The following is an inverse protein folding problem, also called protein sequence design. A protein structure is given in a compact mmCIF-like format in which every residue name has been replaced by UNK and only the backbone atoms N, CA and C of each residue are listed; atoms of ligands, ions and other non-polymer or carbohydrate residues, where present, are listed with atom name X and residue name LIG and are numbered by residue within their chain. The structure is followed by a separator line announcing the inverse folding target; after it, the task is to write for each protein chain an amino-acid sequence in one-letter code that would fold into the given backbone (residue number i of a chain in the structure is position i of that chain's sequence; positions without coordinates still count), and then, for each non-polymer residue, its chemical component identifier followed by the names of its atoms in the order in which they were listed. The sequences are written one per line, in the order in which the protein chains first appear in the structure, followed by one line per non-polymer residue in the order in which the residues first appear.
data_IF_575154057856
#
_entry.id   IF_575154057856
#
_cell.length_a   1.000
_cell.length_b   1.000
_cell.length_c   1.000
_cell.angle_alpha   90.00
_cell.angle_beta   90.00
_cell.angle_gamma   90.00
#
_symmetry.space_group_name_H-M   'P 1'
#
loop_
_entity.id
_entity.type
_entity.pdbx_description
1 polymer ?
#
# COMPACT_ATOMS: atom_id res chain seq x y z
N UNK A 1 -32.75 -2.03 8.80
CA UNK A 1 -31.76 -2.64 9.43
C UNK A 1 -30.96 -3.48 8.89
N UNK A 2 -30.02 -3.26 9.22
CA UNK A 2 -28.81 -4.66 9.24
C UNK A 2 -27.90 -4.35 10.82
N UNK A 3 -28.28 -5.23 11.73
CA UNK A 3 -27.41 -5.59 13.10
C UNK A 3 -26.10 -5.83 12.57
N UNK A 4 -24.76 -6.00 13.00
CA UNK A 4 -23.63 -6.37 13.43
C UNK A 4 -22.66 -5.65 14.49
N UNK A 5 -22.23 -6.50 14.87
CA UNK A 5 -20.96 -6.35 16.32
C UNK A 5 -20.00 -5.42 15.73
N UNK A 6 -19.12 -5.54 14.13
CA UNK A 6 -18.47 -4.78 13.61
C UNK A 6 -18.94 -4.16 12.05
N UNK A 7 -18.82 -3.29 11.97
CA UNK A 7 -19.06 -2.23 11.00
C UNK A 7 -17.76 -1.98 10.14
N UNK A 8 -16.90 -2.13 9.20
CA UNK A 8 -15.62 -1.94 8.28
C UNK A 8 -16.17 -0.63 7.25
N UNK A 9 -16.03 0.40 6.93
CA UNK A 9 -16.43 1.30 5.84
C UNK A 9 -15.32 1.65 5.55
N UNK A 10 -15.50 0.95 3.69
CA UNK A 10 -13.83 0.84 2.86
C UNK A 10 -13.97 -0.59 2.58
N UNK A 11 -13.77 -1.30 1.55
CA UNK A 11 -12.97 -2.59 1.42
C UNK A 11 -11.95 -2.38 0.33
N UNK A 12 -11.18 -1.43 0.61
CA UNK A 12 -9.44 -1.29 0.24
C UNK A 12 -8.82 -2.10 1.32
N UNK A 13 -7.44 -2.19 0.77
CA UNK A 13 -6.54 -2.97 1.81
C UNK A 13 -6.58 -2.61 3.15
N UNK A 14 -6.53 -1.74 3.55
CA UNK A 14 -6.72 -1.41 4.83
C UNK A 14 -7.91 -2.01 5.64
N UNK A 15 -9.15 -2.23 5.38
CA UNK A 15 -10.65 -2.49 5.37
C UNK A 15 -10.62 -3.85 5.55
N UNK A 16 -10.26 -4.30 4.40
CA UNK A 16 -9.96 -5.93 4.34
C UNK A 16 -8.89 -6.72 5.12
N UNK A 17 -8.42 -6.02 5.19
CA UNK A 17 -7.00 -6.54 6.07
C UNK A 17 -8.03 -6.94 7.37
N UNK A 18 -8.55 -5.49 8.24
CA UNK A 18 -9.02 -5.50 8.97
C UNK A 18 -10.10 -6.24 9.61
N UNK A 19 -11.06 -6.72 8.39
CA UNK A 19 -11.85 -7.27 8.78
C UNK A 19 -11.27 -9.20 8.55
N UNK A 20 -10.14 -9.27 7.87
CA UNK A 20 -9.45 -10.40 8.16
C UNK A 20 -8.98 -10.66 9.48
N UNK A 21 -8.47 -9.89 10.37
CA UNK A 21 -7.42 -9.69 11.26
C UNK A 21 -8.63 -9.93 12.66
N UNK A 22 -10.15 -9.16 11.98
CA UNK A 22 -11.31 -9.83 13.13
C UNK A 22 -11.68 -11.32 12.83
N UNK A 23 -11.96 -11.42 12.14
CA UNK A 23 -12.43 -12.77 11.80
C UNK A 23 -10.95 -14.04 12.20
N UNK A 24 -10.07 -13.88 12.12
CA UNK A 24 -8.81 -14.40 12.30
C UNK A 24 -8.73 -14.24 14.24
N UNK A 25 -8.96 -13.76 14.62
CA UNK A 25 -9.26 -13.35 16.02
C UNK A 25 -10.17 -13.77 16.82
N UNK A 26 -11.19 -14.26 16.31
CA UNK A 26 -12.29 -15.38 16.66
C UNK A 26 -13.88 -14.72 16.53
N UNK A 27 -13.70 -13.65 15.87
CA UNK A 27 -14.92 -12.73 15.25
C UNK A 27 -15.67 -13.63 14.69
N UNK A 28 -16.71 -13.73 15.15
CA UNK A 28 -18.50 -14.62 14.12
C UNK A 28 -18.47 -13.41 12.47
N UNK A 29 -17.63 -14.28 11.25
CA UNK A 29 -17.54 -13.67 10.24
C UNK A 29 -19.14 -13.16 10.03
N UNK A 30 -20.51 -13.56 10.51
CA UNK A 30 -21.54 -12.67 10.04
C UNK A 30 -21.97 -11.56 10.98
N UNK A 31 -21.46 -11.62 12.25
CA UNK A 31 -21.28 -10.08 12.85
C UNK A 31 -20.41 -9.21 12.10
N UNK A 32 -19.90 -9.54 11.06
CA UNK A 32 -19.11 -7.95 10.38
C UNK A 32 -19.53 -8.04 9.65
N UNK A 33 -20.08 -6.86 9.09
CA UNK A 33 -19.98 -5.97 7.55
C UNK A 33 -19.60 -5.04 7.56
N UNK A 34 -18.94 -5.00 5.61
CA UNK A 34 -18.21 -4.32 4.82
C UNK A 34 -19.23 -3.54 4.14
N UNK A 35 -18.79 -1.88 4.14
CA UNK A 35 -19.62 -0.73 3.63
C UNK A 35 -18.81 -0.41 2.18
N UNK A 36 -19.02 -0.79 0.73
CA UNK A 36 -17.98 0.06 -0.05
C UNK A 36 -19.18 -0.37 -1.66
N UNK A 37 -19.11 0.71 -2.09
CA UNK A 37 -19.54 0.75 -2.88
C UNK A 37 -19.06 0.13 -4.31
N UNK A 38 -17.54 -0.02 -4.59
CA UNK A 38 -16.56 -0.87 -5.43
C UNK A 38 -15.58 -1.07 -4.43
N UNK A 39 -15.27 -2.04 -4.15
CA UNK A 39 -14.35 -2.90 -3.37
C UNK A 39 -12.98 -3.03 -4.40
N UNK A 40 -11.98 -3.00 -3.59
CA UNK A 40 -11.04 -2.72 -4.25
C UNK A 40 -10.53 -1.46 -5.45
N UNK A 41 -11.14 -1.20 -5.89
CA UNK A 41 -11.63 0.57 -6.48
C UNK A 41 -10.14 1.47 -6.40
N UNK A 42 -10.40 1.35 -5.19
CA UNK A 42 -9.48 3.07 -5.13
C UNK A 42 -7.79 3.01 -5.00
N UNK A 43 -7.44 3.36 -4.09
CA UNK A 43 -5.52 4.02 -3.86
C UNK A 43 -4.67 2.10 -4.01
N UNK A 44 -6.08 1.31 -3.75
CA UNK A 44 -5.38 -0.49 -3.74
C UNK A 44 -5.80 -0.78 -4.74
N UNK A 45 -6.24 -0.68 -5.65
CA UNK A 45 -5.82 -1.11 -7.33
C UNK A 45 -4.75 -0.67 -8.03
N UNK A 46 -4.31 0.78 -7.74
CA UNK A 46 -3.30 1.07 -8.28
C UNK A 46 -2.05 1.12 -7.88
N UNK A 47 -2.21 0.64 -6.37
CA UNK A 47 -0.89 0.43 -5.64
C UNK A 47 0.31 -0.12 -6.27
N UNK A 48 1.87 -0.01 -6.53
CA UNK A 48 2.71 -0.78 -6.81
C UNK A 48 2.99 -2.25 -6.10
N UNK A 49 2.65 -2.23 -4.66
CA UNK A 49 2.76 -3.01 -3.72
C UNK A 49 4.13 -3.57 -2.92
N UNK A 50 4.47 -2.80 -3.00
CA UNK A 50 6.25 -2.68 -2.06
C UNK A 50 6.32 -2.96 -0.81
N UNK A 51 6.67 -4.01 -0.41
CA UNK A 51 6.67 -4.06 1.37
C UNK A 51 8.32 -4.01 1.29
N UNK A 52 8.40 -2.31 1.76
CA UNK A 52 10.07 -1.87 1.47
C UNK A 52 9.90 -1.00 2.14
N UNK A 53 10.03 -1.67 3.80
CA UNK A 53 10.25 -0.47 4.93
C UNK A 53 11.39 0.22 5.25
N UNK A 54 12.17 -0.57 4.31
CA UNK A 54 13.96 -0.01 4.04
C UNK A 54 14.10 1.06 2.94
N UNK A 55 13.15 0.38 1.61
CA UNK A 55 13.84 1.45 0.23
C UNK A 55 12.84 2.33 0.07
N UNK A 56 11.77 2.84 0.81
CA UNK A 56 11.09 3.70 0.76
C UNK A 56 11.40 4.93 1.86
N UNK A 57 12.29 4.13 2.74
CA UNK A 57 12.32 5.41 3.44
C UNK A 57 12.72 6.40 3.12
N UNK A 58 12.40 8.06 3.59
CA UNK A 58 12.81 9.30 3.56
C UNK A 58 13.24 10.01 4.62
N UNK A 59 14.02 11.08 4.00
CA UNK A 59 14.47 12.40 4.88
C UNK A 59 12.76 13.21 5.68
N UNK A 60 13.02 13.17 7.12
CA UNK A 60 11.88 13.89 7.61
C UNK A 60 10.91 12.69 8.17
N UNK A 61 11.33 11.73 7.94
CA UNK A 61 10.10 10.53 8.41
C UNK A 61 10.15 9.44 9.30
N UNK A 62 11.27 9.75 10.47
CA UNK A 62 12.06 8.88 11.48
C UNK A 62 10.54 8.83 11.99
N UNK A 63 9.38 9.28 12.10
CA UNK A 63 8.16 8.82 13.40
C UNK A 63 7.73 7.42 12.49
N UNK A 64 7.65 7.84 11.22
CA UNK A 64 7.05 6.42 10.33
C UNK A 64 7.76 5.25 10.36
N UNK A 65 9.13 5.15 10.63
CA UNK A 65 10.06 4.09 10.36
C UNK A 65 9.83 2.97 10.99
N UNK A 66 9.56 3.00 12.14
CA UNK A 66 9.30 1.99 13.38
C UNK A 66 8.19 1.31 12.44
N UNK A 67 6.75 2.18 12.36
CA UNK A 67 5.97 1.28 12.23
C UNK A 67 5.93 0.69 10.49
N UNK A 68 6.65 1.39 9.87
CA UNK A 68 7.36 0.27 8.38
C UNK A 68 7.81 -0.58 8.74
N UNK A 69 8.65 -0.60 9.26
CA UNK A 69 9.51 -2.59 9.80
C UNK A 69 8.40 -2.80 10.66
N UNK A 70 7.86 -2.46 11.97
CA UNK A 70 7.20 -3.32 12.83
C UNK A 70 6.11 -4.45 11.71
N UNK A 71 5.74 -3.42 10.51
CA UNK A 71 4.80 -3.84 9.72
C UNK A 71 5.15 -4.90 8.49
N UNK A 72 6.33 -4.51 8.02
CA UNK A 72 7.29 -5.77 7.13
C UNK A 72 7.16 -6.96 7.96
N UNK A 73 8.51 -6.89 9.19
CA UNK A 73 8.33 -8.09 9.95
C UNK A 73 6.71 -8.86 10.05
N UNK A 74 5.52 -7.63 10.00
CA UNK A 74 4.32 -8.88 10.23
C UNK A 74 3.65 -8.88 9.13
N UNK A 75 4.39 -9.03 8.10
CA UNK A 75 3.57 -9.74 6.49
C UNK A 75 3.64 -11.05 6.70
N UNK A 76 4.93 -11.70 6.88
CA UNK A 76 4.83 -12.71 6.40
C UNK A 76 4.02 -13.91 7.79
N UNK A 77 3.81 -13.40 8.59
CA UNK A 77 2.69 -13.97 9.70
C UNK A 77 1.52 -13.97 9.12
N UNK A 78 0.66 -12.98 8.47
CA UNK A 78 -0.04 -12.60 8.39
C UNK A 78 -0.56 -13.30 6.73
N UNK A 79 0.60 -13.21 6.02
CA UNK A 79 0.32 -14.37 4.90
C UNK A 79 0.64 -15.71 5.14
N UNK A 80 0.93 -16.21 6.04
CA UNK A 80 0.87 -17.76 6.70
C UNK A 80 -0.94 -17.83 7.22
N UNK A 81 -0.84 -17.21 8.01
CA UNK A 81 -2.42 -17.03 8.73
C UNK A 81 -3.29 -17.31 7.25
N UNK A 82 -3.06 -16.20 6.37
CA UNK A 82 -4.21 -16.13 5.19
C UNK A 82 -4.14 -17.84 4.34
N UNK A 83 -2.62 -18.02 3.81
CA UNK A 83 -2.56 -19.25 2.88
C UNK A 83 -3.04 -20.70 3.70
N UNK A 84 -3.04 -20.48 5.23
CA UNK A 84 -3.81 -21.72 6.02
C UNK A 84 -5.43 -21.63 5.77
N UNK A 85 -6.23 -20.26 5.56
CA UNK A 85 -7.59 -20.36 5.26
C UNK A 85 -7.65 -20.24 3.59
N UNK A 86 -6.87 -19.95 2.55
CA UNK A 86 -7.68 -20.19 1.43
C UNK A 86 -6.07 -20.70 0.13
N UNK A 87 -6.26 -20.95 -0.56
CA UNK A 87 -5.50 -21.53 -1.95
C UNK A 87 -5.09 -20.45 -2.80
N UNK A 88 -5.96 -19.02 -3.12
CA UNK A 88 -6.09 -17.92 -3.55
C UNK A 88 -4.60 -17.36 -3.77
N UNK A 89 -3.85 -16.78 -4.90
CA UNK A 89 -2.63 -16.38 -4.81
C UNK A 89 -2.61 -15.26 -4.43
N UNK A 90 -1.81 -14.51 -3.48
CA UNK A 90 -1.41 -13.67 -3.07
C UNK A 90 -0.61 -12.97 -4.29
N UNK A 91 0.06 -13.29 -5.11
CA UNK A 91 1.45 -12.66 -5.99
C UNK A 91 2.44 -12.02 -5.00
N UNK A 92 2.83 -12.65 -3.82
CA UNK A 92 3.84 -12.46 -2.64
C UNK A 92 5.30 -13.22 -3.26
N UNK A 93 6.00 -11.87 -3.37
CA UNK A 93 7.34 -12.50 -3.72
C UNK A 93 8.96 -11.82 -2.33
N UNK A 94 9.90 -12.93 -2.44
CA UNK A 94 10.83 -12.32 -1.38
C UNK A 94 11.67 -12.21 -2.30
N UNK A 95 11.71 -12.19 -3.41
CA UNK A 95 13.46 -11.34 -3.97
C UNK A 95 13.86 -10.14 -3.10
N UNK A 96 15.22 -9.96 -2.77
CA UNK A 96 15.28 -8.47 -2.20
C UNK A 96 15.37 -7.04 -3.23
N UNK A 97 15.38 -6.00 -2.54
CA UNK A 97 14.75 -4.78 -3.28
C UNK A 97 16.16 -4.46 -3.46
N UNK A 98 16.70 -4.26 -5.37
CA UNK A 98 17.81 -2.72 -5.54
C UNK A 98 17.16 -1.99 -5.90
N UNK A 99 18.54 -0.88 -5.17
CA UNK A 99 18.03 0.65 -5.35
C UNK A 99 19.57 0.95 -6.05
N UNK A 100 19.55 1.49 -7.44
CA UNK A 100 20.11 2.23 -8.29
C UNK A 100 19.82 3.12 -8.76
N UNK A 101 21.14 3.77 -8.78
CA UNK A 101 21.39 5.27 -9.51
C UNK A 101 21.63 5.17 -11.09
N UNK A 102 21.48 6.03 -11.89
CA UNK A 102 21.48 6.04 -13.23
C UNK A 102 23.09 7.03 -13.56
N UNK A 103 22.99 7.81 -12.37
CA UNK A 103 23.93 8.83 -13.41
C UNK A 103 25.26 9.02 -11.97
N UNK A 104 25.98 9.99 -11.84
CA UNK A 104 26.61 10.08 -11.10
C UNK A 104 26.22 10.84 -9.51
N UNK A 105 25.17 11.49 -10.02
CA UNK A 105 24.12 12.53 -9.07
C UNK A 105 23.61 11.56 -8.13
N UNK A 106 22.70 10.63 -9.32
CA UNK A 106 21.84 9.84 -8.57
C UNK A 106 22.69 8.90 -7.08
N UNK A 107 24.11 8.87 -7.92
CA UNK A 107 24.67 7.61 -7.15
C UNK A 107 25.41 8.31 -6.24
N UNK A 108 25.41 9.69 -5.58
CA UNK A 108 25.32 10.39 -4.43
C UNK A 108 24.25 10.16 -3.62
N UNK A 109 23.21 10.54 -4.03
CA UNK A 109 21.49 10.17 -3.76
C UNK A 109 21.78 9.29 -2.93
N UNK A 110 21.99 7.92 -3.87
CA UNK A 110 21.54 6.70 -2.76
C UNK A 110 23.00 6.42 -1.53
N UNK A 111 24.01 6.84 -1.70
CA UNK A 111 25.30 6.65 -0.96
C UNK A 111 24.26 7.54 0.37
N UNK A 112 24.15 8.58 0.07
CA UNK A 112 23.59 9.37 1.51
C UNK A 112 22.06 8.49 2.29
N UNK A 113 21.43 8.25 1.06
CA UNK A 113 20.16 7.41 1.85
C UNK A 113 20.63 6.00 2.60
N UNK A 114 21.30 4.97 1.93
CA UNK A 114 21.98 4.31 2.85
C UNK A 114 22.55 4.27 3.97
N UNK A 115 23.06 5.67 4.05
CA UNK A 115 23.64 6.36 5.61
C UNK A 115 22.81 6.57 6.27
N UNK A 116 21.93 7.07 5.98
CA UNK A 116 20.84 7.38 6.67
C UNK A 116 19.60 5.92 7.34
N UNK A 117 19.61 4.93 6.05
CA UNK A 117 19.30 3.77 6.45
C UNK A 117 20.30 3.22 8.00
N UNK A 118 20.94 2.59 7.52
CA UNK A 118 22.36 2.30 8.16
C UNK A 118 22.39 2.88 9.85
N UNK A 119 22.06 4.28 9.49
CA UNK A 119 22.17 5.33 10.97
C UNK A 119 20.83 4.76 11.61
N UNK A 120 20.06 3.89 11.00
CA UNK A 120 18.61 3.98 12.06
C UNK A 120 18.27 2.47 11.95
N UNK A 121 19.74 1.58 12.22
CA UNK A 121 20.21 -0.01 11.75
C UNK A 121 19.07 -0.59 10.90
N UNK A 122 19.05 -0.18 9.28
CA UNK A 122 18.30 -0.70 8.85
C UNK A 122 19.16 -2.21 7.86
N UNK A 123 18.89 -3.15 7.48
CA UNK A 123 19.42 -3.69 6.62
C UNK A 123 19.84 -3.07 5.23
N UNK A 124 20.85 -2.46 4.63
CA UNK A 124 20.89 -2.06 3.27
C UNK A 124 22.46 -2.28 2.92
N UNK A 125 22.69 -3.01 2.21
CA UNK A 125 23.92 -2.93 1.51
C UNK A 125 24.54 -2.03 0.74
N UNK A 126 26.08 -1.38 0.62
CA UNK A 126 26.34 -0.76 -0.88
C UNK A 126 26.59 -2.34 -1.89
N UNK A 127 26.57 -2.22 -2.96
CA UNK A 127 26.60 -3.39 -3.83
C UNK A 127 27.07 -3.22 -5.15
N UNK A 128 28.99 -3.56 -5.30
CA UNK A 128 29.54 -2.85 -6.58
C UNK A 128 28.20 -3.88 -7.43
N UNK A 129 28.23 -2.86 -8.87
CA UNK A 129 27.36 -2.93 -10.12
C UNK A 129 27.42 -4.35 -10.79
N UNK A 130 28.84 -5.11 -10.90
CA UNK A 130 29.28 -6.68 -11.42
C UNK A 130 28.41 -7.61 -10.27
N UNK A 131 28.20 -7.14 -9.16
CA UNK A 131 27.58 -7.96 -8.31
C UNK A 131 26.12 -7.90 -8.70
N UNK A 132 25.71 -6.22 -8.50
CA UNK A 132 23.76 -5.85 -9.06
C UNK A 132 23.34 -6.90 -10.11
N UNK A 133 24.71 -6.39 -11.15
CA UNK A 133 24.04 -7.43 -12.51
C UNK A 133 24.27 -9.26 -12.48
N UNK A 134 25.21 -9.25 -11.45
CA UNK A 134 25.05 -10.88 -11.30
C UNK A 134 23.42 -11.16 -10.65
N UNK A 135 22.81 -10.35 -9.82
CA UNK A 135 21.75 -10.71 -8.70
C UNK A 135 20.28 -10.37 -10.49
N UNK A 136 20.58 -9.30 -10.86
CA UNK A 136 19.64 -8.68 -12.04
C UNK A 136 20.12 -8.49 -13.43
N UNK A 137 20.03 -9.22 -14.08
CA UNK A 137 21.38 -9.34 -15.29
C UNK A 137 20.70 -8.33 -16.36
N UNK A 138 19.21 -8.15 -16.16
CA UNK A 138 18.77 -6.95 -16.96
C UNK A 138 19.23 -5.17 -16.58
N UNK A 139 19.38 -5.38 -15.57
CA UNK A 139 20.06 -4.14 -15.26
C UNK A 139 20.85 -3.01 -16.15
N UNK A 140 20.56 -2.17 -16.69
CA UNK A 140 21.61 -1.35 -17.48
C UNK A 140 22.96 -1.67 -16.97
N UNK A 141 24.01 -1.03 -18.01
CA UNK A 141 25.27 -1.54 -17.99
C UNK A 141 25.64 0.00 -17.90
N UNK A 142 25.27 1.36 -18.03
CA UNK A 142 25.21 2.68 -17.77
C UNK A 142 25.55 2.93 -16.12
N UNK A 143 24.08 2.11 -15.14
CA UNK A 143 24.53 2.67 -13.94
C UNK A 143 25.29 3.28 -13.04
N UNK A 144 25.29 4.07 -12.37
CA UNK A 144 26.26 4.55 -11.03
C UNK A 144 26.44 3.75 -10.05
N UNK A 145 25.43 3.66 -9.84
CA UNK A 145 25.31 3.13 -8.16
C UNK A 145 24.00 1.68 -7.73
N UNK A 146 24.62 1.06 -7.00
CA UNK A 146 23.80 0.01 -6.38
C UNK A 146 24.00 -0.20 -4.71
N UNK A 147 22.53 -0.55 -3.76
CA UNK A 147 22.17 -0.82 -2.89
C UNK A 147 21.23 -1.77 -3.24
N UNK A 148 21.37 -3.02 -2.69
CA UNK A 148 21.01 -4.35 -1.81
C UNK A 148 20.04 -4.09 -0.58
N UNK A 149 19.06 -4.31 -0.43
CA UNK A 149 17.88 -4.30 0.38
C UNK A 149 17.59 -5.84 0.67
N UNK A 150 18.00 -6.68 1.45
CA UNK A 150 17.50 -8.14 1.01
C UNK A 150 16.32 -8.30 2.12
N UNK A 151 15.78 -7.19 3.12
CA UNK A 151 14.56 -7.71 3.50
C UNK A 151 13.41 -6.93 2.95
N UNK A 152 13.46 -6.31 1.93
CA UNK A 152 12.38 -5.87 1.36
C UNK A 152 12.01 -6.50 0.32
N UNK A 153 10.57 -7.20 0.10
CA UNK A 153 9.53 -7.91 -0.54
C UNK A 153 8.73 -7.10 -1.34
N UNK A 154 7.44 -7.69 -1.92
CA UNK A 154 6.69 -7.49 -3.17
C UNK A 154 5.43 -8.09 -3.22
N UNK A 155 4.37 -7.31 -2.91
CA UNK A 155 3.08 -8.36 -3.19
C UNK A 155 2.04 -7.93 -4.53
N UNK A 156 1.45 -8.38 -4.69
CA UNK A 156 0.16 -8.09 -5.79
C UNK A 156 -0.92 -7.12 -5.20
N UNK A 157 -1.21 -5.91 -5.37
CA UNK A 157 -2.03 -5.50 -4.49
C UNK A 157 -3.27 -5.94 -4.99
N UNK A 158 -3.41 -6.60 -6.29
CA UNK A 158 -4.75 -6.97 -6.92
C UNK A 158 -4.90 -7.99 -6.22
N UNK A 159 -4.37 -9.06 -7.01
CA UNK A 159 -4.17 -10.08 -6.20
C UNK A 159 -4.39 -10.70 -4.86
N UNK A 160 -4.13 -10.03 -3.65
CA UNK A 160 -4.32 -10.30 -2.51
C UNK A 160 -5.57 -9.46 -1.63
N UNK A 161 -5.60 -7.95 -2.46
CA UNK A 161 -7.12 -8.10 -2.01
C UNK A 161 -8.00 -8.54 -2.44
N UNK A 162 -7.98 -9.21 -3.52
CA UNK A 162 -8.95 -10.17 -4.33
C UNK A 162 -8.73 -11.58 -3.44
N UNK A 163 -7.78 -11.83 -3.10
CA UNK A 163 -7.35 -13.02 -2.24
C UNK A 163 -8.47 -12.97 -1.08
N UNK A 164 -8.19 -11.75 -0.01
CA UNK A 164 -8.60 -11.12 1.14
C UNK A 164 -10.76 -11.04 0.82
N UNK A 165 -10.57 -10.40 -0.16
CA UNK A 165 -11.90 -10.13 -0.38
C UNK A 165 -12.96 -11.92 -0.50
N UNK A 166 -12.26 -12.48 -1.19
CA UNK A 166 -12.78 -14.08 -1.56
C UNK A 166 -13.08 -14.80 -0.39
N UNK A 167 -11.74 -14.67 0.35
CA UNK A 167 -11.74 -15.74 1.52
C UNK A 167 -13.04 -15.07 2.74
N UNK A 168 -13.08 -13.48 3.03
CA UNK A 168 -14.22 -13.35 3.71
C UNK A 168 -15.45 -13.18 3.04
N UNK A 169 -16.02 -13.41 2.03
CA UNK A 169 -16.88 -13.73 1.48
C UNK A 169 -16.88 -14.92 1.75
N UNK A 170 -16.52 -15.88 1.42
CA UNK A 170 -16.26 -17.50 1.57
C UNK A 170 -16.95 -17.68 3.21
N UNK A 171 -16.11 -16.96 3.99
CA UNK A 171 -16.09 -16.71 5.31
C UNK A 171 -17.09 -16.59 5.99
N UNK A 172 -18.51 -15.55 5.22
CA UNK A 172 -19.46 -15.61 5.42
C UNK A 172 -19.92 -13.63 6.04
N UNK A 173 -18.73 -13.37 6.26
CA UNK A 173 -18.90 -11.38 5.95
C UNK A 173 -19.33 -10.93 5.24
N UNK A 174 -20.83 -10.09 5.54
CA UNK A 174 -21.64 -9.50 4.91
C UNK A 174 -21.08 -8.46 4.40
N UNK A 175 -20.99 -7.72 2.92
CA UNK A 175 -20.98 -6.90 1.98
C UNK A 175 -21.81 -6.32 1.73
N UNK A 176 -21.63 -4.75 1.09
CA UNK A 176 -22.91 -4.04 0.93
C UNK A 176 -22.40 -3.14 -0.05
N UNK A 177 -22.69 -3.39 -0.98
CA UNK A 177 -22.45 -2.24 -2.58
C UNK A 177 -23.09 -0.73 -2.31
N UNK A 178 -22.71 -0.02 -1.30
CA UNK A 178 -23.11 1.12 -1.75
C UNK A 178 -22.13 2.03 -0.35
N UNK A 179 -22.03 3.24 -0.46
CA UNK A 179 -21.56 4.35 0.31
C UNK A 179 -21.67 4.82 1.82
N UNK A 180 -21.20 4.46 2.63
CA UNK A 180 -21.87 5.59 4.03
C UNK A 180 -21.28 6.90 4.18
N UNK A 181 -22.75 7.64 4.36
CA UNK A 181 -22.74 8.93 3.90
C UNK A 181 -22.50 9.90 5.65
N UNK A 182 -23.03 8.86 6.42
CA UNK A 182 -22.84 9.63 7.99
C UNK A 182 -22.95 8.27 9.26
N UNK A 183 -22.50 9.14 10.29
CA UNK A 183 -21.77 8.26 11.59
C UNK A 183 -22.86 8.93 12.37
N UNK A 184 -24.03 7.87 13.23
CA UNK A 184 -24.52 8.62 14.25
C UNK A 184 -24.62 7.95 15.24
N UNK A 185 -23.87 8.04 16.35
CA UNK A 185 -23.56 7.04 17.63
C UNK A 185 -22.79 5.43 17.09
N UNK A 186 -23.97 4.77 17.16
CA UNK A 186 -23.43 3.00 16.39
C UNK A 186 -24.61 3.21 15.23
N UNK A 187 -24.91 4.34 14.30
CA UNK A 187 -25.34 3.67 13.24
C UNK A 187 -24.86 4.59 12.21
N UNK A 188 -24.70 3.81 11.16
CA UNK A 188 -24.09 4.34 9.85
C UNK A 188 -25.65 4.70 8.65
N UNK A 189 -25.33 6.06 8.49
CA UNK A 189 -26.94 5.56 7.24
C UNK A 189 -25.93 5.36 6.00
N UNK A 190 -26.46 4.88 5.12
CA UNK A 190 -25.61 4.49 3.64
C UNK A 190 -26.68 5.35 2.82
N UNK A 191 -26.18 5.76 1.27
CA UNK A 191 -26.25 6.58 0.11
C UNK A 191 -27.58 5.89 -0.32
N UNK A 192 -27.98 4.55 -0.22
CA UNK A 192 -29.46 3.67 -0.59
C UNK A 192 -30.65 3.97 -0.07
N UNK A 193 -30.43 4.84 1.45
CA UNK A 193 -31.38 4.92 2.22
C UNK A 193 -31.02 4.06 3.83
N UNK A 194 -30.98 2.75 3.41
CA UNK A 194 -30.46 1.88 4.45
C UNK A 194 -29.69 2.16 5.83
N UNK A 195 -29.80 1.41 6.53
CA UNK A 195 -28.63 1.91 7.48
C UNK A 195 -28.44 0.36 8.48
N UNK A 196 -27.21 0.57 9.09
CA UNK A 196 -26.42 -0.38 9.61
C UNK A 196 -25.91 0.12 11.23
N UNK A 197 -26.41 -0.95 12.08
CA UNK A 197 -26.56 -0.50 13.51
C UNK A 197 -24.81 -1.69 13.96
N UNK A 198 -23.62 -1.09 14.71
CA UNK A 198 -22.84 -1.79 14.42
C UNK A 198 -22.62 -0.82 16.60
N UNK A 199 -21.66 -2.21 16.51
CA UNK A 199 -21.02 -2.02 18.32
C UNK A 199 -19.66 -0.74 18.17
N UNK A 200 -19.27 -1.61 17.21
CA UNK A 200 -17.87 -0.76 16.55
C UNK A 200 -18.12 -0.49 15.16
N UNK A 201 -17.21 0.87 14.73
CA UNK A 201 -17.05 0.79 13.34
C UNK A 201 -16.02 0.96 13.03
N UNK A 202 -15.33 0.94 11.90
CA UNK A 202 -14.26 1.38 11.26
C UNK A 202 -14.27 2.18 10.27
N UNK A 203 -13.54 3.46 10.22
CA UNK A 203 -13.24 4.34 9.06
C UNK A 203 -12.18 3.85 8.42
N UNK A 204 -12.09 3.21 7.64
CA UNK A 204 -11.01 2.54 6.41
C UNK A 204 -11.33 3.20 5.23
N UNK A 205 -11.76 3.86 4.81
CA UNK A 205 -12.41 4.16 3.15
C UNK A 205 -11.31 5.08 2.65
N UNK A 206 -10.17 5.56 3.00
CA UNK A 206 -8.88 6.51 2.77
C UNK A 206 -9.57 7.79 2.41
N UNK A 207 -9.11 8.11 1.11
CA UNK A 207 -10.02 9.84 0.85
C UNK A 207 -11.39 10.03 0.94
N UNK A 208 -11.84 8.83 1.24
CA UNK A 208 -13.67 8.99 1.30
C UNK A 208 -14.14 9.06 2.96
N UNK A 209 -12.60 9.12 3.94
CA UNK A 209 -13.11 9.31 5.65
C UNK A 209 -13.53 10.64 5.43
N UNK A 210 -13.16 11.54 4.63
CA UNK A 210 -13.32 13.21 4.48
C UNK A 210 -14.77 13.21 4.26
N UNK A 211 -15.65 12.57 3.40
CA UNK A 211 -17.05 12.46 2.88
C UNK A 211 -17.96 12.19 3.66
N UNK A 212 -17.62 11.46 4.79
CA UNK A 212 -18.43 10.82 6.01
C UNK A 212 -18.26 11.85 7.14
N UNK A 213 -19.72 12.22 7.60
CA UNK A 213 -20.43 13.01 8.13
C UNK A 213 -20.84 12.90 9.53
N UNK A 214 -20.97 13.18 10.61
CA UNK A 214 -21.34 12.87 12.30
C UNK A 214 -21.16 12.36 12.97
N UNK A 215 -19.80 11.66 12.73
CA UNK A 215 -18.75 10.83 13.63
C UNK A 215 -18.00 12.15 14.73
N UNK A 216 -17.82 13.09 14.21
CA UNK A 216 -16.79 13.76 14.80
C UNK A 216 -17.80 15.37 14.84
N UNK A 217 -17.82 15.79 16.24
CA UNK A 217 -18.68 17.23 16.33
C UNK A 217 -18.12 18.63 15.92
N UNK A 218 -18.54 19.52 14.50
CA UNK A 218 -17.78 20.13 13.94
C UNK A 218 -16.75 19.83 12.80
N UNK A 219 -16.20 20.70 11.86
CA UNK A 219 -15.57 20.23 10.65
C UNK A 219 -14.65 19.22 10.53
N UNK A 220 -14.69 17.98 9.76
CA UNK A 220 -13.83 16.85 9.55
C UNK A 220 -12.44 17.27 9.87
N UNK A 221 -11.70 16.19 11.56
CA UNK A 221 -10.54 16.65 11.75
C UNK A 221 -9.39 16.13 10.39
N UNK A 222 -9.99 15.50 9.36
CA UNK A 222 -8.97 14.89 9.22
C UNK A 222 -8.55 15.75 7.87
N UNK A 223 -7.31 16.26 8.39
CA UNK A 223 -6.69 16.99 6.92
C UNK A 223 -6.12 15.83 5.50
N UNK A 224 -7.14 15.12 5.43
CA UNK A 224 -6.78 14.20 4.16
C UNK A 224 -6.82 15.39 2.79
N UNK A 225 -5.31 14.85 1.93
CA UNK A 225 -5.45 15.59 0.98
C UNK A 225 -5.19 14.06 -0.67
N UNK A 226 -5.58 14.76 -1.75
CA UNK A 226 -5.24 13.75 -2.67
C UNK A 226 -4.21 13.93 -3.48
N UNK A 227 -2.95 12.46 -3.49
CA UNK A 227 -1.76 12.50 -3.90
C UNK A 227 -1.90 12.09 -5.44
N UNK A 228 -1.76 12.45 -6.43
CA UNK A 228 -2.12 11.43 -7.62
C UNK A 228 -0.51 10.88 -7.90
N UNK A 229 -0.91 9.45 -8.48
CA UNK A 229 0.51 8.76 -9.28
C UNK A 229 -0.32 8.44 -10.29
N UNK A 230 0.97 8.52 -11.63
CA UNK A 230 0.00 7.85 -12.49
C UNK A 230 1.09 6.61 -12.50
N UNK A 231 1.02 4.80 -13.02
CA UNK A 231 1.52 4.25 -12.81
C UNK A 231 1.10 3.04 -14.24
N UNK A 232 1.91 2.78 -14.66
CA UNK A 232 2.04 1.81 -15.78
C UNK A 232 2.30 0.20 -15.41
N UNK A 233 1.46 -0.42 -16.48
CA UNK A 233 1.23 -2.06 -16.41
C UNK A 233 1.74 -2.64 -17.57
N UNK A 234 2.85 -3.32 -17.62
CA UNK A 234 3.73 -3.68 -18.79
C UNK A 234 3.48 -5.57 -18.86
N UNK A 235 3.54 -6.55 -20.48
CA UNK A 235 3.39 -7.77 -20.01
C UNK A 235 4.76 -8.24 -20.66
N UNK A 236 5.10 -9.26 -20.10
CA UNK A 236 6.59 -9.69 -20.52
C UNK A 236 5.87 -11.06 -22.21
N UNK A 237 6.29 -10.60 -23.00
CA UNK A 237 5.61 -11.68 -24.45
C UNK A 237 6.58 -13.04 -23.56
N UNK A 238 5.68 -14.25 -24.29
CA UNK A 238 6.49 -15.44 -24.11
C UNK A 238 6.70 -15.56 -24.43
N UNK A 239 7.24 -14.90 -26.08
CA UNK A 239 8.50 -15.16 -26.75
C UNK A 239 9.90 -15.32 -26.25
N UNK A 240 9.88 -13.34 -25.29
CA UNK A 240 10.97 -13.14 -24.66
C UNK A 240 11.45 -13.81 -23.66
N UNK A 241 10.28 -14.39 -22.53
CA UNK A 241 11.03 -15.32 -22.22
C UNK A 241 11.53 -16.40 -22.14
N UNK A 242 11.19 -17.07 -23.37
CA UNK A 242 11.93 -18.71 -23.96
C UNK A 242 13.38 -18.16 -24.60
N UNK A 243 13.40 -17.04 -25.14
CA UNK A 243 14.51 -16.39 -25.67
C UNK A 243 15.72 -16.10 -24.83
N UNK A 244 15.27 -14.76 -23.60
CA UNK A 244 16.14 -14.20 -22.89
C UNK A 244 15.80 -13.56 -21.76
N UNK A 245 15.00 -14.61 -21.36
CA UNK A 245 14.51 -14.70 -20.04
C UNK A 245 13.82 -13.63 -19.81
N UNK A 246 13.47 -13.38 -17.97
CA UNK A 246 12.06 -12.23 -18.26
C UNK A 246 13.64 -10.65 -17.86
N UNK A 247 12.94 -9.58 -18.23
CA UNK A 247 13.42 -8.22 -18.32
C UNK A 247 14.22 -8.26 -17.21
N UNK A 248 13.39 -8.14 -16.13
CA UNK A 248 13.94 -8.12 -14.68
C UNK A 248 12.91 -9.52 -13.82
N UNK A 249 14.01 -10.05 -12.48
CA UNK A 249 13.36 -10.56 -11.73
C UNK A 249 13.19 -10.07 -10.33
N UNK A 250 13.60 -9.36 -10.20
CA UNK A 250 13.27 -8.73 -8.49
C UNK A 250 13.01 -7.11 -8.28
N UNK A 251 12.81 -6.66 -7.64
CA UNK A 251 11.94 -5.44 -7.32
C UNK A 251 13.33 -4.67 -8.38
N UNK A 252 13.13 -3.56 -8.86
CA UNK A 252 14.42 -2.35 -8.77
C UNK A 252 13.56 -1.11 -8.66
N UNK A 253 14.07 -0.54 -7.61
CA UNK A 253 14.04 1.06 -7.32
C UNK A 253 15.15 2.21 -7.76
N UNK A 254 14.69 2.95 -8.25
CA UNK A 254 16.41 3.63 -9.57
C UNK A 254 15.46 5.54 -8.93
N UNK A 255 16.93 5.67 -8.99
CA UNK A 255 16.66 7.10 -9.40
C UNK A 255 17.34 7.56 -11.04
N UNK A 256 16.81 8.36 -11.56
CA UNK A 256 17.50 9.15 -12.76
C UNK A 256 17.15 10.69 -12.86
N UNK A 257 18.03 11.17 -13.01
CA UNK A 257 18.41 12.66 -12.77
C UNK A 257 17.04 13.39 -11.64
N UNK A 258 17.48 12.47 -10.48
CA UNK A 258 16.50 13.14 -8.93
C UNK A 258 14.83 12.19 -9.10
N UNK A 259 14.99 11.48 -9.85
CA UNK A 259 13.44 11.22 -10.39
C UNK A 259 13.24 9.97 -9.78
N UNK A 260 12.56 9.28 -8.79
CA UNK A 260 12.35 8.20 -8.57
C UNK A 260 11.68 7.49 -9.27
N UNK A 261 11.97 5.75 -9.63
CA UNK A 261 11.49 5.22 -10.32
C UNK A 261 11.28 3.88 -10.00
N UNK A 262 10.33 3.46 -10.07
CA UNK A 262 10.55 1.78 -9.74
C UNK A 262 9.94 0.71 -11.05
N UNK A 263 10.58 -0.32 -11.15
CA UNK A 263 10.05 -1.50 -11.36
C UNK A 263 9.71 -3.09 -10.87
N UNK A 264 8.56 -3.47 -10.91
CA UNK A 264 8.22 -4.67 -10.30
C UNK A 264 7.87 -5.36 -10.81
N UNK A 265 8.19 -6.53 -10.85
CA UNK A 265 8.25 -7.92 -11.81
C UNK A 265 7.42 -8.49 -11.05
N UNK A 266 5.90 -9.05 -11.31
CA UNK A 266 5.00 -9.83 -10.87
C UNK A 266 4.93 -11.05 -11.13
N UNK A 267 3.87 -12.28 -10.25
CA UNK A 267 3.63 -14.15 -10.53
C UNK A 267 2.93 -14.04 -11.90
N UNK A 268 2.27 -12.99 -12.50
CA UNK A 268 1.20 -13.11 -13.23
C UNK A 268 2.06 -12.37 -14.62
N UNK A 269 3.41 -12.65 -14.70
CA UNK A 269 4.00 -12.64 -16.13
C UNK A 269 3.57 -10.82 -16.81
N UNK A 270 3.51 -9.77 -15.67
CA UNK A 270 3.49 -8.66 -15.68
C UNK A 270 4.32 -7.46 -14.88
N UNK A 271 4.42 -6.41 -15.75
CA UNK A 271 6.31 -5.58 -14.70
C UNK A 271 5.00 -4.31 -14.23
N UNK A 272 5.09 -3.77 -13.24
CA UNK A 272 4.70 -2.35 -12.72
C UNK A 272 5.45 -1.57 -12.22
N UNK A 273 5.45 -0.57 -12.96
CA UNK A 273 6.05 0.55 -13.66
C UNK A 273 6.02 1.67 -12.55
N UNK A 274 5.79 2.58 -12.43
CA UNK A 274 6.03 3.98 -11.10
C UNK A 274 6.94 4.13 -10.42
N UNK A 275 6.35 5.49 -10.10
CA UNK A 275 5.44 6.45 -10.17
C UNK A 275 5.68 7.66 -10.05
N UNK A 276 4.67 8.65 -10.94
CA UNK A 276 4.57 9.98 -10.23
C UNK A 276 3.85 10.61 -9.06
N UNK A 277 4.36 11.69 -8.53
CA UNK A 277 3.45 12.52 -7.60
C UNK A 277 3.16 13.37 -7.41
N UNK A 278 1.85 13.93 -7.75
CA UNK A 278 1.54 15.04 -8.17
C UNK A 278 -0.27 15.94 -7.36
N UNK A 279 0.20 16.65 -6.81
CA UNK A 279 -0.91 16.87 -6.15
C UNK A 279 -1.88 18.28 -6.98
N UNK A 280 -2.17 17.76 -8.66
CA UNK A 280 -2.85 18.86 -9.41
C UNK A 280 -4.77 17.92 -8.87
N UNK A 281 -5.65 18.56 -9.97
CA UNK A 281 -6.94 17.79 -10.03
C UNK A 281 -7.48 17.07 -11.25
N UNK A 282 -6.34 16.69 -11.60
CA UNK A 282 -6.01 15.85 -13.31
C UNK A 282 -6.66 14.28 -12.53
N UNK A 283 -7.62 13.59 -13.22
CA UNK A 283 -8.04 12.31 -12.71
C UNK A 283 -7.58 11.28 -13.58
N UNK A 284 -6.92 11.28 -15.19
CA UNK A 284 -6.21 11.01 -16.03
C UNK A 284 -4.66 10.75 -15.80
N UNK A 285 -4.28 9.52 -16.23
CA UNK A 285 -2.96 9.66 -16.43
C UNK A 285 -2.12 10.90 -17.16
N UNK A 286 -0.85 11.22 -16.92
CA UNK A 286 -0.47 12.75 -17.69
C UNK A 286 0.63 12.20 -18.50
N UNK A 287 0.46 12.31 -19.90
CA UNK A 287 1.35 12.10 -21.15
C UNK A 287 3.08 12.56 -20.52
N UNK A 288 3.13 13.61 -19.92
CA UNK A 288 4.48 13.71 -19.51
C UNK A 288 5.05 12.64 -18.42
N UNK A 289 3.77 12.42 -17.68
CA UNK A 289 4.04 11.30 -16.87
C UNK A 289 4.30 9.94 -16.87
N UNK A 290 3.58 9.81 -18.34
CA UNK A 290 4.19 8.53 -18.63
C UNK A 290 5.13 8.20 -19.47
N UNK A 291 5.27 9.49 -20.13
CA UNK A 291 6.45 9.46 -21.29
C UNK A 291 7.84 9.12 -20.46
N UNK A 292 7.67 10.12 -19.05
CA UNK A 292 8.92 9.71 -18.19
C UNK A 292 8.92 8.70 -17.52
N UNK A 293 7.58 8.08 -17.58
CA UNK A 293 8.09 6.83 -16.74
C UNK A 293 8.40 5.63 -17.44
N UNK A 294 8.24 5.70 -18.44
CA UNK A 294 8.78 4.81 -19.59
C UNK A 294 10.23 5.02 -19.57
N UNK A 295 10.54 5.88 -20.38
CA UNK A 295 11.86 6.78 -20.51
C UNK A 295 13.08 6.22 -19.43
N UNK A 296 12.29 6.42 -17.67
CA UNK A 296 13.57 6.30 -16.70
C UNK A 296 13.73 4.90 -16.94
N UNK A 297 12.72 3.92 -16.33
CA UNK A 297 12.43 2.48 -16.45
C UNK A 297 13.47 2.25 -16.98
N UNK A 298 13.13 2.24 -18.50
CA UNK A 298 13.89 1.70 -19.80
C UNK A 298 15.31 1.77 -19.47
N UNK A 299 15.87 3.35 -19.09
CA UNK A 299 16.94 3.81 -18.97
C UNK A 299 17.46 2.60 -18.06
N UNK A 300 16.71 1.99 -16.79
CA UNK A 300 17.25 1.41 -15.92
C UNK A 300 17.60 -0.04 -16.29
N UNK A 301 16.84 -0.46 -16.79
CA UNK A 301 16.37 -1.81 -17.49
C UNK A 301 15.75 -1.78 -18.60
N UNK A 302 16.51 -2.28 -19.75
CA UNK A 302 16.61 -2.06 -21.18
C UNK A 302 15.69 -2.92 -21.87
N UNK A 303 15.62 -4.53 -21.51
CA UNK A 303 14.86 -5.60 -21.96
C UNK A 303 13.31 -4.87 -21.76
N UNK A 304 13.02 -3.71 -21.08
CA UNK A 304 11.71 -3.39 -20.73
C UNK A 304 10.93 -2.92 -21.96
N UNK A 305 11.97 -2.52 -23.40
CA UNK A 305 11.57 -1.99 -24.72
C UNK A 305 10.66 -2.99 -25.38
N UNK A 306 11.00 -4.28 -25.26
CA UNK A 306 10.72 -5.29 -25.92
C UNK A 306 9.15 -5.88 -25.24
N UNK A 307 8.62 -5.26 -23.85
CA UNK A 307 7.33 -5.46 -23.23
C UNK A 307 6.14 -4.89 -24.23
N UNK A 308 5.10 -5.99 -23.70
CA UNK A 308 3.69 -4.87 -24.34
C UNK A 308 3.42 -3.98 -23.17
N UNK A 309 2.79 -3.09 -23.67
CA UNK A 309 2.24 -1.94 -22.99
C UNK A 309 0.50 -2.20 -22.87
N UNK A 310 0.46 -2.89 -21.49
CA UNK A 310 -0.90 -2.82 -21.19
C UNK A 310 -1.84 -1.94 -20.79
N UNK A 311 -1.72 -0.67 -19.87
CA UNK A 311 -2.82 0.50 -19.38
C UNK A 311 -1.37 1.61 -18.76
N UNK A 312 -1.91 2.23 -18.78
CA UNK A 312 -1.84 3.67 -17.81
C UNK A 312 -2.80 3.92 -17.13
N UNK A 313 -2.82 4.11 -15.34
CA UNK A 313 -3.55 4.05 -14.41
C UNK A 313 -3.15 5.45 -13.59
N UNK A 314 -3.85 5.69 -12.93
CA UNK A 314 -3.69 7.15 -12.20
C UNK A 314 -4.56 6.86 -10.80
N UNK A 315 -3.63 6.69 -9.54
CA UNK A 315 -4.55 6.86 -7.98
C UNK A 315 -4.40 8.18 -7.74
N UNK A 316 -5.17 8.04 -6.74
CA UNK A 316 -5.10 8.90 -5.25
C UNK A 316 -4.57 8.48 -4.22
N UNK A 317 -3.36 8.77 -3.39
CA UNK A 317 -3.10 8.58 -2.26
C UNK A 317 -3.60 9.23 -1.12
N UNK A 318 -3.91 8.48 -0.12
CA UNK A 318 -4.59 9.49 0.92
C UNK A 318 -3.28 10.35 1.41
N UNK A 319 -2.83 11.10 1.20
CA UNK A 319 -1.73 12.14 1.98
C UNK A 319 -2.57 12.96 3.38
N UNK A 320 -1.57 12.62 4.08
CA UNK A 320 -1.88 13.48 5.49
C UNK A 320 -0.51 14.60 5.72
N UNK A 321 -0.83 15.44 6.14
CA UNK A 321 0.23 16.89 6.21
C UNK A 321 1.97 16.36 6.41
N UNK A 322 1.51 15.09 7.65
CA UNK A 322 2.71 14.54 8.09
C UNK A 322 3.32 13.51 8.12
N UNK A 323 2.79 13.08 6.65
CA UNK A 323 2.79 11.64 6.20
C UNK A 323 2.59 10.39 6.81
N UNK A 324 2.08 10.35 8.14
CA UNK A 324 1.53 9.83 9.32
C UNK A 324 0.35 9.16 9.59
N UNK A 325 -0.37 7.86 8.84
CA UNK A 325 -1.09 7.69 9.12
C UNK A 325 -2.22 8.09 10.16
N UNK A 326 -3.80 8.31 10.12
CA UNK A 326 -4.48 8.03 11.48
C UNK A 326 -4.75 7.00 11.80
N UNK A 327 -4.37 6.91 12.62
CA UNK A 327 -4.94 4.80 13.42
C UNK A 327 -5.27 5.62 14.92
N UNK A 328 -6.48 5.20 15.27
CA UNK A 328 -6.63 5.71 16.43
C UNK A 328 -8.16 5.48 17.10
N UNK A 329 -8.47 5.25 18.37
CA UNK A 329 -10.22 5.26 18.68
C UNK A 329 -10.24 6.17 19.13
N UNK A 330 -11.10 6.93 18.19
CA UNK A 330 -11.56 8.88 18.70
C UNK A 330 -12.74 8.46 19.97
N UNK A 331 -13.87 7.24 19.96
CA UNK A 331 -14.69 7.00 20.88
C UNK A 331 -14.70 5.71 21.69
N UNK A 332 -15.96 5.91 22.00
CA UNK A 332 -16.47 4.57 22.16
C UNK A 332 -17.06 3.90 20.85
N UNK A 333 -16.91 2.73 20.37
CA UNK A 333 -17.72 2.19 19.08
C UNK A 333 -16.93 3.02 17.88
N UNK A 334 -15.84 3.86 17.57
CA UNK A 334 -15.25 4.56 16.54
C UNK A 334 -13.91 4.67 16.55
N UNK A 335 -13.23 3.41 15.56
CA UNK A 335 -11.86 3.51 15.38
C UNK A 335 -11.82 3.84 13.99
N UNK A 336 -10.97 5.15 13.50
CA UNK A 336 -10.16 5.57 12.40
C UNK A 336 -9.20 4.90 12.23
N UNK A 337 -8.70 4.84 10.87
CA UNK A 337 -8.03 3.82 9.59
C UNK A 337 -7.73 4.42 8.65
N UNK A 338 -6.54 5.00 8.37
CA UNK A 338 -6.96 6.20 7.27
C UNK A 338 -5.81 6.95 6.97
N UNK A 339 -5.63 7.87 5.40
CA UNK A 339 -4.46 8.50 5.23
C UNK A 339 -2.78 8.04 5.47
N UNK A 340 -2.67 6.02 4.92
CA UNK A 340 -1.50 5.98 4.86
C UNK A 340 -0.80 6.28 3.65
N UNK A 341 -1.07 7.37 2.92
CA UNK A 341 -0.41 7.67 2.10
C UNK A 341 0.26 6.68 0.74
N UNK A 342 1.71 6.72 0.54
CA UNK A 342 2.63 5.91 -0.08
C UNK A 342 2.73 4.02 0.59
N UNK A 343 2.42 4.27 1.80
CA UNK A 343 2.56 3.06 2.42
C UNK A 343 1.27 2.39 2.88
N UNK A 344 0.48 2.40 2.26
CA UNK A 344 -1.10 1.71 2.45
C UNK A 344 -0.72 0.30 2.71
N UNK A 345 0.01 -0.40 1.42
CA UNK A 345 -0.05 -1.71 1.44
C UNK A 345 0.61 -2.32 2.48
N UNK A 346 2.23 -1.76 2.27
CA UNK A 346 2.89 -2.31 3.41
C UNK A 346 2.48 -2.23 4.76
N UNK A 347 1.72 -1.02 5.09
CA UNK A 347 1.50 -0.61 6.57
C UNK A 347 -0.39 -1.77 6.61
N UNK A 348 -0.69 -1.87 6.07
CA UNK A 348 -1.86 -3.25 6.44
C UNK A 348 -1.85 -3.92 7.14
N UNK A 349 -0.83 -4.41 7.97
CA UNK A 349 -0.59 -5.57 8.25
C UNK A 349 -0.31 -4.78 9.43
N UNK A 350 0.25 -3.86 9.65
CA UNK A 350 0.12 -2.94 11.40
C UNK A 350 -1.39 -2.79 11.26
N UNK A 351 -1.66 -1.69 10.46
CA UNK A 351 -2.85 -0.79 10.60
C UNK A 351 -4.18 -1.42 11.02
N UNK A 352 -4.25 -2.92 9.99
CA UNK A 352 -5.58 -3.61 10.49
C UNK A 352 -5.03 -4.56 11.98
N UNK A 353 -3.97 -4.69 12.08
CA UNK A 353 -3.73 -5.50 12.93
C UNK A 353 -4.37 -4.67 14.28
N UNK A 354 -3.73 -3.46 14.54
CA UNK A 354 -4.06 -2.60 15.95
C UNK A 354 -5.65 -2.05 15.41
N UNK A 355 -5.87 -1.65 14.41
CA UNK A 355 -7.31 -1.22 14.38
C UNK A 355 -8.04 -2.50 14.44
N UNK A 356 -7.96 -3.49 14.50
CA UNK A 356 -9.12 -4.90 15.20
C UNK A 356 -8.93 -4.66 16.57
N UNK A 357 -7.38 -4.44 17.17
CA UNK A 357 -6.77 -4.68 19.00
C UNK A 357 -7.94 -3.54 19.12
N UNK A 358 -7.70 -2.36 18.72
CA UNK A 358 -8.47 -0.95 19.32
C UNK A 358 -10.15 -1.04 19.30
N UNK A 359 -10.60 -2.02 18.62
CA UNK A 359 -11.80 -2.07 18.34
C UNK A 359 -12.05 -3.11 19.33
N UNK A 360 -11.59 -4.60 19.53
CA UNK A 360 -11.88 -5.44 20.44
C UNK A 360 -11.14 -5.07 21.97
N UNK A 361 -10.90 -3.82 22.15
CA UNK A 361 -10.55 -3.10 23.47
C UNK A 361 -9.03 -3.61 24.34
N UNK A 362 -8.06 -4.24 23.13
CA UNK A 362 -7.29 -4.85 23.72
C UNK A 362 -6.13 -3.50 23.15
N UNK A 363 -4.77 -3.74 23.80
CA UNK A 363 -3.78 -2.70 23.97
C UNK A 363 -2.77 -2.76 22.62
N UNK A 364 -2.48 -2.07 21.53
CA UNK A 364 -1.70 -2.19 20.92
C UNK A 364 0.35 -2.02 21.29
N UNK A 365 0.70 -2.96 20.65
CA UNK A 365 1.94 -3.45 20.85
C UNK A 365 2.75 -2.37 20.75
N UNK A 366 2.57 -1.61 19.91
CA UNK A 366 3.70 -0.28 19.79
C UNK A 366 2.66 1.13 20.12
N UNK A 367 3.79 1.86 20.23
CA UNK A 367 3.30 3.37 21.00
C UNK A 367 2.46 4.05 19.14
N UNK A 368 1.43 4.31 19.14
CA UNK A 368 0.38 4.54 17.68
C UNK A 368 0.62 6.30 18.24
N UNK A 369 1.03 7.06 19.18
CA UNK A 369 0.12 8.37 19.62
C UNK A 369 0.74 9.34 18.54
N UNK A 370 1.65 9.10 17.44
CA UNK A 370 1.60 10.03 16.91
C UNK A 370 0.80 9.93 15.90
N UNK A 371 -0.07 9.22 15.89
CA UNK A 371 -1.53 8.54 14.48
C UNK A 371 -2.25 8.86 15.17
N UNK A 372 -2.76 9.78 16.14
CA UNK A 372 -3.94 10.10 16.67
C UNK A 372 -4.87 10.79 15.64
N UNK A 373 -6.23 10.26 15.31
CA UNK A 373 -6.81 11.01 14.49
C UNK A 373 -7.20 12.29 14.65
N UNK A 374 -7.18 12.61 15.49
CA UNK A 374 -7.12 14.24 15.79
C UNK A 374 -6.00 15.19 16.01
N UNK A 375 -5.06 14.59 16.09
CA UNK A 375 -3.63 15.82 16.29
C UNK A 375 -3.72 16.89 15.21
N UNK A 376 -4.30 17.00 14.08
CA UNK A 376 -4.88 18.35 13.07
C UNK A 376 -6.23 19.09 13.57
N UNK A 377 -6.90 18.15 14.40
CA UNK A 377 -8.24 19.06 14.35
C UNK A 377 -7.88 20.45 15.26
N UNK A 378 -8.44 21.40 14.42
CA UNK A 378 -8.27 22.58 14.57
C UNK A 378 -10.00 23.36 16.17
#
# INVERSE_FOLDING_TARGET
MHNAEHAIIGAGIIGLTTAFELVDGGVDPQEIVVIDPHPISGATFVAGGMLAPVAEVQYRQEPLYPLMVASGEMFPDLLARLSAKTTAPTGHRRESTLVVGADRADGVHIRELLALQQKHGMDAHALPLRQARKLEPGLSPQLAAAVEIPGDHQINPRMFSACLLEYLQHAGVRFLSTAATRIDGQNVQLADARMVTADMIYLCNGLGAKDVDGWFEGANPLALRPVYGDMLRLRVPEELVHTSGEPVTRVVRAFVEDRPVYVIPRTDGTIAVGATSREDNRKGPAVDGVSTLLRDAIRVVPGLEECEFIEAIVGARPGTPDDLPYLGKIREGLVVSTGYFRHGILLSAFGAKVGAQLGLGTSPGLDISACDPLRHAR
#
